data_IF_410540379629
#
_entry.id   IF_410540379629
#
_cell.length_a   1.000
_cell.length_b   1.000
_cell.length_c   1.000
_cell.angle_alpha   90.00
_cell.angle_beta   90.00
_cell.angle_gamma   90.00
#
_symmetry.space_group_name_H-M   'P 1'
#
loop_
_entity.id
_entity.type
_entity.pdbx_description
1 polymer ?
#
# COMPACT_ATOMS: atom_id res chain seq x y z
N UNK A 1 -37.96 -7.75 28.32
CA UNK A 1 -36.86 -8.82 27.27
C UNK A 1 -36.39 -8.01 25.66
N UNK A 2 -35.24 -7.34 26.13
CA UNK A 2 -34.65 -6.37 24.94
C UNK A 2 -33.80 -7.48 24.60
N UNK A 3 -33.48 -7.58 23.04
CA UNK A 3 -32.93 -8.39 22.67
C UNK A 3 -32.44 -7.00 21.01
N UNK A 4 -30.91 -6.54 21.88
CA UNK A 4 -30.54 -5.82 20.88
C UNK A 4 -29.58 -6.76 19.65
N UNK A 5 -29.83 -6.10 18.38
CA UNK A 5 -29.47 -7.12 17.45
C UNK A 5 -27.26 -6.49 17.87
N UNK A 6 -26.90 -7.85 17.29
CA UNK A 6 -25.50 -7.82 16.90
C UNK A 6 -24.99 -6.97 15.84
N UNK A 7 -24.07 -6.59 15.68
CA UNK A 7 -23.70 -5.71 14.65
C UNK A 7 -23.10 -6.45 13.34
N UNK A 8 -23.45 -7.02 12.41
CA UNK A 8 -22.42 -7.79 11.58
C UNK A 8 -21.56 -7.03 11.08
N UNK A 9 -20.58 -7.65 11.51
CA UNK A 9 -19.17 -7.85 10.53
C UNK A 9 -19.47 -8.33 9.19
N UNK A 10 -19.31 -7.36 8.51
CA UNK A 10 -19.72 -7.96 6.80
C UNK A 10 -18.34 -8.32 6.52
N UNK A 11 -17.93 -9.00 5.64
CA UNK A 11 -16.70 -9.29 5.38
C UNK A 11 -15.91 -7.67 4.13
N UNK A 12 -15.40 -7.32 4.64
CA UNK A 12 -14.72 -6.00 4.06
C UNK A 12 -14.24 -6.85 2.47
N UNK A 13 -15.38 -6.18 2.18
CA UNK A 13 -14.98 -6.69 0.39
C UNK A 13 -14.47 -5.28 -0.11
N UNK A 14 -13.42 -5.86 -0.46
CA UNK A 14 -12.39 -5.06 -1.76
C UNK A 14 -12.87 -5.44 -2.87
N UNK A 15 -13.49 -4.39 -3.43
CA UNK A 15 -13.66 -4.41 -5.30
C UNK A 15 -13.62 -3.81 -5.96
N UNK A 16 -12.46 -3.74 -6.85
CA UNK A 16 -12.12 -3.36 -7.65
C UNK A 16 -12.43 -4.02 -8.93
N UNK A 17 -13.64 -3.60 -9.81
CA UNK A 17 -13.87 -4.16 -10.92
C UNK A 17 -12.57 -3.13 -12.27
N UNK A 18 -12.38 -4.64 -12.69
CA UNK A 18 -11.58 -4.15 -14.08
C UNK A 18 -11.84 -5.58 -14.98
N UNK A 19 -12.33 -4.67 -16.02
CA UNK A 19 -12.74 -5.94 -17.24
C UNK A 19 -11.64 -5.62 -18.48
N UNK A 20 -11.55 -6.86 -18.99
CA UNK A 20 -10.18 -7.24 -20.13
C UNK A 20 -9.20 -7.40 -19.58
N UNK A 21 -9.12 -8.45 -18.84
CA UNK A 21 -7.71 -8.17 -17.43
C UNK A 21 -6.28 -9.37 -17.91
N UNK A 22 -6.61 -9.85 -19.12
CA UNK A 22 -5.40 -10.93 -18.88
C UNK A 22 -4.20 -11.25 -18.31
N UNK A 23 -3.67 -10.20 -19.35
CA UNK A 23 -2.46 -10.02 -19.49
C UNK A 23 -1.23 -9.04 -18.68
N UNK A 24 -2.35 -8.48 -17.55
CA UNK A 24 -1.70 -7.54 -16.81
C UNK A 24 -2.38 -7.09 -15.66
N UNK A 25 -2.79 -8.55 -15.10
CA UNK A 25 -3.82 -8.90 -13.94
C UNK A 25 -2.48 -9.26 -12.83
N UNK A 26 -1.06 -9.79 -13.43
CA UNK A 26 0.16 -10.17 -12.19
C UNK A 26 0.56 -8.89 -12.31
N UNK A 27 0.75 -7.89 -13.20
CA UNK A 27 1.46 -6.45 -12.40
C UNK A 27 0.15 -5.66 -11.13
N UNK A 28 -0.90 -6.16 -11.72
CA UNK A 28 -1.87 -5.41 -10.32
C UNK A 28 -1.81 -6.36 -9.45
N UNK A 29 -1.72 -7.81 -9.63
CA UNK A 29 -1.50 -7.99 -7.74
C UNK A 29 -0.59 -8.05 -7.25
N UNK A 30 0.92 -7.62 -8.48
CA UNK A 30 2.67 -7.24 -7.52
C UNK A 30 2.07 -5.64 -7.17
N UNK A 31 1.56 -4.90 -7.57
CA UNK A 31 1.04 -3.94 -6.87
C UNK A 31 0.45 -3.47 -5.59
N UNK A 32 -0.38 -3.83 -5.78
CA UNK A 32 -1.42 -4.28 -4.44
C UNK A 32 -0.78 -5.42 -3.39
N UNK A 33 0.19 -6.11 -3.80
CA UNK A 33 0.97 -6.89 -2.90
C UNK A 33 2.17 -5.72 -2.46
N UNK A 34 2.62 -4.81 -3.21
CA UNK A 34 3.21 -3.98 -2.65
C UNK A 34 2.75 -2.95 -1.42
N UNK A 35 1.26 -2.62 -1.99
CA UNK A 35 0.52 -2.05 -0.34
C UNK A 35 0.26 -2.95 0.53
N UNK A 36 0.33 -4.12 0.70
CA UNK A 36 0.36 -4.98 1.54
C UNK A 36 1.39 -4.93 2.49
N UNK A 37 3.03 -4.76 1.30
CA UNK A 37 3.96 -4.72 2.42
C UNK A 37 4.24 -3.15 2.78
N UNK A 38 3.29 -2.28 2.71
CA UNK A 38 3.78 -1.13 2.84
C UNK A 38 4.03 0.44 2.07
N UNK A 39 4.32 -0.50 0.98
CA UNK A 39 4.62 0.38 0.09
C UNK A 39 3.48 1.61 -0.60
N UNK A 40 4.00 2.82 -0.78
CA UNK A 40 3.00 3.53 -0.82
C UNK A 40 3.11 4.08 -2.79
N UNK A 41 2.19 4.75 -3.32
CA UNK A 41 2.18 4.95 -4.83
C UNK A 41 3.86 5.92 -4.83
N UNK A 42 4.20 5.52 -6.16
CA UNK A 42 5.63 6.27 -6.19
C UNK A 42 6.25 7.39 -5.45
N UNK A 43 4.76 8.47 -6.73
CA UNK A 43 5.14 10.20 -6.23
C UNK A 43 3.89 10.26 -5.27
N UNK A 44 3.68 9.34 -4.22
CA UNK A 44 3.04 9.62 -3.31
C UNK A 44 3.27 11.17 -2.53
N UNK A 45 4.06 11.28 -1.81
CA UNK A 45 4.87 12.34 -1.41
C UNK A 45 4.48 13.82 -1.72
N UNK A 46 3.98 13.56 -2.85
CA UNK A 46 3.86 15.17 -4.16
C UNK A 46 2.33 15.00 -4.47
N UNK A 47 1.83 13.36 -5.06
CA UNK A 47 0.18 13.56 -5.53
C UNK A 47 -0.65 13.27 -4.45
N UNK A 48 -0.54 13.02 -3.15
CA UNK A 48 -1.50 12.44 -2.11
C UNK A 48 -1.01 13.81 -1.03
N UNK A 49 -1.78 14.85 -0.88
CA UNK A 49 -1.26 15.90 -0.05
C UNK A 49 -1.70 15.23 1.48
N UNK A 50 -2.72 14.84 0.93
CA UNK A 50 -3.90 14.51 2.12
C UNK A 50 -3.42 13.51 2.88
N UNK A 51 -2.80 12.49 2.40
CA UNK A 51 -2.16 11.42 3.60
C UNK A 51 -0.42 11.72 3.06
N UNK A 52 0.39 12.44 4.12
CA UNK A 52 1.63 12.89 3.95
C UNK A 52 2.21 11.10 3.88
N UNK A 53 3.53 11.10 3.21
CA UNK A 53 4.44 9.87 3.28
C UNK A 53 6.07 10.36 3.14
N UNK A 54 6.56 9.38 3.17
CA UNK A 54 7.90 9.50 3.22
C UNK A 54 8.60 8.74 1.96
N UNK A 55 9.39 9.21 1.32
CA UNK A 55 9.92 8.96 0.44
C UNK A 55 11.03 8.08 0.54
N UNK A 56 11.10 6.49 0.60
CA UNK A 56 12.37 5.28 1.11
C UNK A 56 12.95 5.35 -0.12
N UNK A 57 12.79 5.44 -1.46
CA UNK A 57 13.39 5.01 -2.44
C UNK A 57 13.60 6.60 -3.69
N UNK A 58 14.30 6.39 -4.73
CA UNK A 58 13.73 7.21 -5.65
C UNK A 58 12.94 7.22 -6.22
N UNK A 59 11.77 8.11 -7.13
CA UNK A 59 10.82 7.83 -7.89
C UNK A 59 11.35 6.67 -9.38
N UNK A 60 10.87 6.16 -9.79
CA UNK A 60 10.90 5.49 -11.13
C UNK A 60 9.61 5.26 -11.80
N UNK A 61 9.90 6.12 -12.90
CA UNK A 61 8.77 6.00 -13.69
C UNK A 61 8.36 4.32 -14.29
N UNK A 62 8.91 3.81 -13.78
CA UNK A 62 8.67 2.41 -14.72
C UNK A 62 7.98 1.51 -13.00
N UNK A 63 8.32 1.82 -12.26
CA UNK A 63 7.93 1.29 -10.99
C UNK A 63 7.03 0.39 -10.82
N UNK A 64 6.41 -0.86 -10.54
CA UNK A 64 5.43 -1.48 -9.98
C UNK A 64 4.41 -0.75 -9.69
N UNK A 65 4.76 -0.05 -8.66
CA UNK A 65 3.90 1.16 -7.48
C UNK A 65 3.89 2.63 -7.96
N UNK A 66 3.71 2.60 -9.49
CA UNK A 66 3.76 4.06 -10.16
C UNK A 66 2.16 4.36 -9.93
N UNK A 67 1.73 5.38 -9.99
CA UNK A 67 0.20 5.60 -10.07
C UNK A 67 -0.01 6.18 -11.34
N UNK A 68 -0.99 5.06 -12.32
CA UNK A 68 -1.88 5.76 -13.53
C UNK A 68 -3.28 5.19 -13.26
N UNK A 69 -3.35 6.63 -13.73
CA UNK A 69 -5.29 6.81 -13.65
C UNK A 69 -6.13 5.85 -14.95
N UNK A 70 -5.19 5.14 -15.58
CA UNK A 70 -5.18 4.39 -16.71
C UNK A 70 -4.51 2.59 -16.63
N UNK A 71 -5.16 1.79 -16.22
CA UNK A 71 -4.89 0.13 -16.12
C UNK A 71 -4.34 -0.11 -17.04
N UNK A 72 -4.05 0.21 -18.19
CA UNK A 72 -3.49 -0.36 -19.18
C UNK A 72 -2.03 -0.04 -19.57
N UNK A 73 -1.73 1.02 -18.96
CA UNK A 73 -0.48 1.63 -18.49
C UNK A 73 0.66 1.02 -17.54
N UNK A 74 -0.48 -0.09 -16.78
CA UNK A 74 0.48 -0.84 -15.62
C UNK A 74 1.31 -1.78 -16.15
N UNK A 75 0.62 -2.21 -17.64
CA UNK A 75 1.64 -3.13 -18.21
C UNK A 75 3.01 -3.30 -18.78
N UNK A 76 3.09 -1.51 -18.78
CA UNK A 76 4.58 -1.22 -18.79
C UNK A 76 5.70 -0.93 -17.89
N UNK A 77 4.81 -1.78 -16.42
CA UNK A 77 5.44 -1.57 -15.49
C UNK A 77 5.84 -2.44 -14.96
N UNK A 78 7.08 -3.22 -14.31
CA UNK A 78 7.38 -4.08 -13.55
C UNK A 78 7.97 -3.89 -12.17
N UNK A 79 8.47 -4.73 -11.52
CA UNK A 79 9.17 -4.55 -9.70
C UNK A 79 10.54 -3.93 -10.59
N UNK A 80 10.66 -3.14 -9.48
CA UNK A 80 12.15 -2.01 -9.95
C UNK A 80 12.90 -2.32 -9.08
N UNK A 81 14.74 -2.54 -8.74
CA UNK A 81 15.23 -2.36 -8.02
C UNK A 81 14.98 -1.33 -6.56
N UNK A 82 14.21 -0.44 -7.23
CA UNK A 82 13.58 0.60 -6.41
C UNK A 82 12.27 0.06 -4.84
N UNK A 83 11.43 -0.35 -5.37
CA UNK A 83 10.83 -1.24 -4.78
C UNK A 83 11.50 -2.35 -3.80
N UNK A 84 12.20 -3.22 -4.58
CA UNK A 84 13.03 -4.02 -3.65
C UNK A 84 13.51 -2.79 -2.53
N UNK A 85 14.25 -1.73 -3.08
CA UNK A 85 14.79 -1.33 -2.03
C UNK A 85 14.14 -0.60 -1.16
N UNK A 86 12.82 0.02 -1.52
CA UNK A 86 12.20 1.13 -0.69
C UNK A 86 11.74 -0.50 0.83
N UNK A 87 11.28 -1.62 0.35
CA UNK A 87 10.81 -2.82 1.33
C UNK A 87 11.70 -3.05 1.99
N UNK A 88 13.41 -3.04 1.54
CA UNK A 88 14.43 -3.35 2.47
C UNK A 88 14.59 -2.29 3.56
N UNK A 89 14.26 -1.06 3.31
CA UNK A 89 14.81 -0.02 4.02
C UNK A 89 13.64 0.25 5.02
N UNK A 90 12.13 -0.22 4.81
CA UNK A 90 11.10 -0.07 5.48
C UNK A 90 11.13 -1.09 6.69
N UNK A 91 11.74 -2.19 6.13
CA UNK A 91 11.90 -3.22 7.20
C UNK A 91 13.31 -3.10 8.38
N UNK A 92 14.10 -2.27 7.58
CA UNK A 92 15.82 -2.66 8.50
C UNK A 92 15.09 -0.98 9.00
N UNK A 93 13.83 -0.05 9.21
CA UNK A 93 13.86 1.01 10.09
C UNK A 93 14.10 0.17 11.82
N UNK A 94 15.35 0.67 12.27
CA UNK A 94 15.38 0.39 14.00
C UNK A 94 15.24 2.15 14.64
N UNK A 95 14.69 2.90 13.97
CA UNK A 95 14.20 4.66 14.40
C UNK A 95 12.97 4.54 14.83
N UNK A 96 12.78 5.03 16.25
CA UNK A 96 11.45 5.21 16.43
C UNK A 96 10.90 6.83 15.74
N UNK A 97 11.67 7.16 14.81
CA UNK A 97 11.34 8.24 13.68
C UNK A 97 11.95 8.40 12.61
N UNK A 98 11.08 9.17 11.48
CA UNK A 98 12.06 9.27 10.24
C UNK A 98 11.60 10.37 9.62
N UNK A 99 12.07 11.49 9.31
CA UNK A 99 11.59 12.67 8.48
C UNK A 99 10.74 13.52 9.21
N UNK A 100 10.84 13.28 10.87
CA UNK A 100 9.41 13.77 11.62
C UNK A 100 8.09 12.99 11.53
N UNK A 101 8.07 11.82 11.04
CA UNK A 101 7.13 10.81 11.38
C UNK A 101 7.40 10.01 12.24
N UNK A 102 6.55 9.85 13.00
CA UNK A 102 6.74 8.66 13.71
C UNK A 102 6.97 7.09 13.26
N UNK A 103 7.47 6.16 13.58
CA UNK A 103 7.78 5.12 13.43
C UNK A 103 7.43 3.67 14.14
N UNK A 104 6.11 3.46 13.68
CA UNK A 104 5.47 2.64 15.13
C UNK A 104 5.61 1.07 14.24
N UNK A 105 5.77 -0.20 15.29
CA UNK A 105 5.19 -1.11 14.89
C UNK A 105 4.48 -1.85 15.60
N UNK A 106 3.46 -2.17 14.36
CA UNK A 106 2.05 -2.81 14.89
C UNK A 106 1.82 -4.15 14.64
N UNK A 107 1.82 -5.15 16.10
CA UNK A 107 2.07 -6.00 16.50
C UNK A 107 -0.17 -6.29 16.72
N UNK A 108 -0.08 -6.93 15.55
CA UNK A 108 -1.86 -7.29 15.54
C UNK A 108 -2.76 -7.81 15.95
N UNK A 109 -1.92 -8.35 17.42
CA UNK A 109 -2.33 -9.00 18.71
C UNK A 109 -2.84 -8.39 19.57
N UNK A 110 -1.94 -6.99 19.50
CA UNK A 110 -2.29 -6.09 20.56
C UNK A 110 -3.33 -4.51 20.28
N UNK A 111 -4.24 -4.79 18.76
CA UNK A 111 -4.71 -4.14 18.35
C UNK A 111 -6.17 -3.94 18.94
N UNK A 112 -6.38 -4.94 19.83
CA UNK A 112 -7.65 -5.09 20.41
C UNK A 112 -7.96 -4.51 21.92
N UNK A 113 -7.37 -3.20 22.30
CA UNK A 113 -7.58 -2.60 22.98
C UNK A 113 -7.85 -1.02 22.94
N UNK A 114 -8.33 -0.26 22.07
CA UNK A 114 -8.69 0.51 21.71
C UNK A 114 -9.69 0.91 20.96
N UNK A 115 -11.24 0.38 22.04
CA UNK A 115 -12.69 1.62 21.36
C UNK A 115 -12.42 2.83 22.53
#
# INVERSE_FOLDING_TARGET
MHSSPIPRTGPFTFSTRFFGIGSYLPNILRHELGHILGLRHDNAATCEPENPSVELSLENPLSIMNFYRDPSRIRACSIQDSDVTAVRKLYSLNQSTLKGFDVITVDPDTLDERN
#
